data_IF_866271380761
#
_entry.id   IF_866271380761
#
_cell.length_a   1.000
_cell.length_b   1.000
_cell.length_c   1.000
_cell.angle_alpha   90.00
_cell.angle_beta   90.00
_cell.angle_gamma   90.00
#
_symmetry.space_group_name_H-M   'P 1'
#
loop_
_entity.id
_entity.type
_entity.pdbx_description
1 polymer ?
#
# COMPACT_ATOMS: atom_id res chain seq x y z
N UNK A 1 -22.48 23.50 -1.17
CA UNK A 1 -21.35 23.64 -0.46
C UNK A 1 -20.80 23.71 1.19
N UNK A 2 -21.74 24.18 2.52
CA UNK A 2 -21.37 23.79 3.82
C UNK A 2 -21.44 22.47 4.13
N UNK A 3 -22.04 21.13 3.46
CA UNK A 3 -21.87 20.39 3.81
C UNK A 3 -20.86 19.51 3.92
N UNK A 4 -19.72 19.64 2.50
CA UNK A 4 -18.45 19.68 2.45
C UNK A 4 -17.76 19.89 3.45
N UNK A 5 -17.62 20.87 3.67
CA UNK A 5 -16.39 21.63 4.36
C UNK A 5 -16.43 20.82 6.02
N UNK A 6 -17.95 20.31 6.52
CA UNK A 6 -18.06 19.89 7.92
C UNK A 6 -17.62 18.66 7.79
N UNK A 7 -17.97 17.68 6.45
CA UNK A 7 -17.12 16.37 6.63
C UNK A 7 -15.98 16.54 6.35
N UNK A 8 -15.03 17.03 6.03
CA UNK A 8 -13.63 17.75 5.35
C UNK A 8 -12.95 17.58 7.31
N UNK A 9 -13.75 18.45 7.81
CA UNK A 9 -13.17 19.24 9.34
C UNK A 9 -12.92 17.72 10.14
N UNK A 10 -14.16 17.35 9.99
CA UNK A 10 -14.50 15.88 10.77
C UNK A 10 -13.51 14.55 10.33
N UNK A 11 -13.42 14.56 9.13
CA UNK A 11 -12.16 13.73 8.56
C UNK A 11 -10.92 13.51 8.73
N UNK A 12 -10.36 15.00 8.88
CA UNK A 12 -9.34 15.29 9.30
C UNK A 12 -8.83 15.34 10.89
N UNK A 13 -10.35 15.26 11.86
CA UNK A 13 -10.14 15.39 13.49
C UNK A 13 -10.14 13.68 13.50
N UNK A 14 -11.03 12.82 12.82
CA UNK A 14 -10.70 11.03 12.73
C UNK A 14 -8.68 11.18 12.50
N UNK A 15 -8.53 11.41 11.15
CA UNK A 15 -7.07 11.32 10.87
C UNK A 15 -5.96 11.85 11.87
N UNK A 16 -6.57 12.69 12.52
CA UNK A 16 -5.51 13.68 13.72
C UNK A 16 -5.45 12.75 14.77
N UNK A 17 -6.49 11.91 14.95
CA UNK A 17 -6.63 10.59 16.37
C UNK A 17 -5.57 9.41 15.87
N UNK A 18 -5.83 8.96 14.65
CA UNK A 18 -5.02 8.04 14.51
C UNK A 18 -3.72 8.43 14.30
N UNK A 19 -3.49 9.48 13.67
CA UNK A 19 -1.70 10.10 13.55
C UNK A 19 -1.26 9.94 15.09
N UNK A 20 -1.94 10.77 16.28
CA UNK A 20 -1.58 10.59 17.37
C UNK A 20 -1.69 9.57 18.33
N UNK A 21 -2.42 8.72 17.68
CA UNK A 21 -2.25 7.08 18.28
C UNK A 21 -1.04 6.98 18.04
N UNK A 22 -1.13 6.87 16.80
CA UNK A 22 0.71 6.20 16.35
C UNK A 22 2.02 6.57 16.30
N UNK A 23 2.17 7.84 17.03
CA UNK A 23 3.18 8.63 17.15
C UNK A 23 3.17 7.54 18.90
N UNK A 24 2.40 7.51 19.88
CA UNK A 24 2.31 7.68 21.05
C UNK A 24 2.95 5.62 21.19
N UNK A 25 2.15 5.08 20.11
CA UNK A 25 1.84 3.65 19.99
C UNK A 25 4.01 3.56 19.93
N UNK A 26 4.25 4.34 18.41
CA UNK A 26 5.85 4.18 18.45
C UNK A 26 7.01 4.20 19.30
N UNK A 27 6.34 4.81 20.38
CA UNK A 27 7.27 5.57 21.20
C UNK A 27 7.45 4.64 22.47
N UNK A 28 5.98 3.90 22.85
CA UNK A 28 5.77 3.19 23.70
C UNK A 28 6.67 1.58 23.25
N UNK A 29 6.26 1.21 22.21
CA UNK A 29 7.06 0.15 21.65
C UNK A 29 8.69 0.10 21.77
N UNK A 30 8.91 1.22 21.31
CA UNK A 30 10.80 1.75 21.46
C UNK A 30 11.31 1.88 22.65
N UNK A 31 10.43 2.15 23.31
CA UNK A 31 10.64 2.18 25.04
C UNK A 31 10.15 0.72 25.64
N UNK A 32 9.45 0.18 25.06
CA UNK A 32 9.66 -1.31 25.54
C UNK A 32 10.21 -2.58 25.05
N UNK A 33 10.60 -2.07 23.36
CA UNK A 33 12.11 -2.65 22.99
C UNK A 33 13.41 -2.56 23.82
N UNK A 34 13.66 -1.74 24.01
CA UNK A 34 15.05 -0.54 24.62
C UNK A 34 14.89 -1.19 25.99
N UNK A 35 13.78 -1.79 26.87
CA UNK A 35 13.54 -2.22 28.27
C UNK A 35 14.18 -3.54 28.25
N UNK A 36 12.86 -4.16 27.41
CA UNK A 36 13.23 -5.72 27.30
C UNK A 36 14.57 -6.42 26.83
N UNK A 37 15.00 -5.40 25.82
CA UNK A 37 15.70 -6.64 24.94
C UNK A 37 14.99 -6.86 23.67
N UNK A 38 13.71 -7.32 23.37
CA UNK A 38 13.10 -7.97 22.15
C UNK A 38 13.48 -7.48 21.29
N UNK A 39 13.88 -8.43 20.51
CA UNK A 39 13.86 -8.48 18.79
C UNK A 39 12.78 -8.32 18.41
N UNK A 40 11.50 -8.75 18.75
CA UNK A 40 10.25 -9.30 17.96
C UNK A 40 9.84 -7.63 18.23
N UNK A 41 9.70 -7.23 20.08
CA UNK A 41 9.14 -5.63 19.96
C UNK A 41 9.64 -4.53 18.93
N UNK A 42 11.34 -4.66 19.49
CA UNK A 42 12.06 -4.08 17.91
C UNK A 42 11.74 -3.38 16.77
N UNK A 43 11.08 -4.90 16.25
CA UNK A 43 10.99 -5.22 14.81
C UNK A 43 9.55 -4.77 14.44
N UNK A 44 8.84 -4.07 15.52
CA UNK A 44 7.15 -3.63 15.76
C UNK A 44 7.49 -2.38 15.36
N UNK A 45 8.17 -2.13 16.63
CA UNK A 45 8.41 -0.55 17.17
C UNK A 45 9.71 -0.02 15.37
N UNK A 46 10.14 -0.36 14.87
CA UNK A 46 10.81 -0.07 13.65
C UNK A 46 10.03 -0.03 12.44
N UNK A 47 9.12 -1.05 12.27
CA UNK A 47 8.11 -1.02 11.41
C UNK A 47 7.06 0.42 11.50
N UNK A 48 6.35 0.53 12.27
CA UNK A 48 5.77 1.35 12.66
C UNK A 48 6.08 2.75 12.64
N UNK A 49 7.44 2.64 13.25
CA UNK A 49 8.36 3.98 13.00
C UNK A 49 8.68 4.50 11.34
N UNK A 50 9.09 3.56 10.53
CA UNK A 50 8.76 3.77 8.98
C UNK A 50 7.57 4.63 8.71
N UNK A 51 6.87 3.78 9.13
CA UNK A 51 5.58 3.67 8.65
C UNK A 51 5.20 5.45 8.76
N UNK A 52 5.03 5.83 10.14
CA UNK A 52 5.28 6.83 10.71
C UNK A 52 6.23 8.54 10.04
N UNK A 53 7.29 7.83 9.90
CA UNK A 53 8.36 8.89 8.97
C UNK A 53 8.11 9.25 7.77
N UNK A 54 7.68 7.91 7.26
CA UNK A 54 6.78 8.24 5.74
C UNK A 54 5.83 8.59 5.42
N UNK A 55 5.07 8.77 6.66
CA UNK A 55 3.71 9.95 6.63
C UNK A 55 4.01 10.86 6.48
N UNK A 56 4.80 11.29 7.22
CA UNK A 56 5.29 13.30 6.95
C UNK A 56 5.85 13.73 6.08
N UNK A 57 6.79 13.57 4.87
CA UNK A 57 6.42 13.88 3.33
C UNK A 57 5.73 13.62 2.47
N UNK A 58 4.84 12.46 3.08
CA UNK A 58 3.94 12.02 2.07
C UNK A 58 2.32 13.59 2.22
N UNK A 59 2.49 14.23 3.39
CA UNK A 59 1.65 15.81 3.70
C UNK A 59 2.10 16.91 2.81
N UNK A 60 3.61 16.79 2.89
CA UNK A 60 4.08 17.71 1.89
C UNK A 60 3.84 17.45 0.46
N UNK A 61 3.61 16.23 -0.39
CA UNK A 61 3.47 15.98 -1.30
C UNK A 61 2.14 16.00 -1.99
N UNK A 62 1.29 15.81 -0.78
CA UNK A 62 -0.27 16.01 -1.79
C UNK A 62 -0.66 17.41 -2.18
N UNK A 63 -0.21 18.51 -2.08
CA UNK A 63 -0.81 19.55 -2.96
C UNK A 63 0.06 19.78 -4.09
N UNK A 64 1.38 18.87 -3.85
CA UNK A 64 1.92 18.67 -5.32
C UNK A 64 1.40 17.95 -6.19
N UNK A 65 0.91 16.51 -5.88
CA UNK A 65 0.03 15.51 -6.48
C UNK A 65 -1.15 16.71 -7.12
N UNK A 66 -2.14 17.10 -6.53
CA UNK A 66 -3.12 18.00 -7.32
C UNK A 66 -2.71 18.92 -8.09
N UNK A 67 -1.47 19.24 -8.84
CA UNK A 67 -1.29 20.11 -9.47
C UNK A 67 -1.63 19.23 -11.26
N UNK A 68 -2.55 20.60 -11.67
CA UNK A 68 -2.52 19.79 -13.36
C UNK A 68 -0.96 19.87 -13.90
N UNK A 69 -1.30 18.59 -14.98
CA UNK A 69 -0.40 18.17 -15.94
C UNK A 69 0.10 19.63 -16.61
N UNK A 70 0.77 19.61 -16.52
CA UNK A 70 1.75 20.96 -17.75
C UNK A 70 2.52 20.64 -19.00
N UNK A 71 3.05 21.59 -19.68
CA UNK A 71 3.99 20.90 -20.54
C UNK A 71 5.61 20.56 -20.35
N UNK A 72 5.73 20.96 -19.14
CA UNK A 72 7.54 20.26 -18.27
C UNK A 72 6.90 18.99 -17.96
N UNK A 73 5.81 18.78 -17.46
CA UNK A 73 5.37 17.20 -16.80
C UNK A 73 3.95 16.82 -17.28
N UNK A 74 4.15 16.07 -18.43
CA UNK A 74 3.01 15.56 -18.90
C UNK A 74 2.15 14.61 -18.23
N UNK A 75 2.61 13.97 -16.93
CA UNK A 75 1.83 13.47 -16.28
C UNK A 75 1.68 13.72 -15.20
N UNK A 76 2.04 14.86 -14.83
CA UNK A 76 2.05 15.60 -13.53
C UNK A 76 3.30 15.11 -12.73
N UNK A 77 2.80 15.21 -10.92
CA UNK A 77 3.35 14.71 -10.06
C UNK A 77 3.35 13.58 -9.60
N UNK A 78 2.65 12.30 -10.34
CA UNK A 78 1.85 11.44 -9.68
C UNK A 78 3.32 10.25 -9.61
N UNK A 79 4.15 10.46 -10.38
CA UNK A 79 5.25 9.71 -10.30
C UNK A 79 6.25 10.03 -8.92
N UNK A 80 6.06 10.75 -8.32
CA UNK A 80 6.85 11.17 -7.04
C UNK A 80 5.90 10.34 -5.81
N UNK A 81 4.97 10.27 -5.88
CA UNK A 81 4.41 9.27 -4.93
C UNK A 81 4.73 7.79 -5.13
N UNK A 82 4.96 7.79 -6.35
CA UNK A 82 5.49 5.75 -7.01
C UNK A 82 7.05 5.56 -6.20
N UNK A 83 7.69 6.97 -6.38
CA UNK A 83 8.90 6.74 -5.74
C UNK A 83 9.08 6.87 -4.09
N UNK A 84 8.29 7.67 -3.89
CA UNK A 84 8.11 7.49 -2.72
C UNK A 84 7.87 5.75 -1.67
N UNK A 85 6.62 5.74 -2.58
CA UNK A 85 6.21 4.45 -1.81
C UNK A 85 7.48 3.39 -2.44
N UNK A 86 8.56 3.17 -3.52
CA UNK A 86 9.45 2.55 -3.62
C UNK A 86 10.61 3.15 -2.64
N UNK A 87 10.80 4.18 -2.30
CA UNK A 87 12.00 4.14 -1.06
C UNK A 87 11.26 3.50 0.18
N UNK A 88 10.16 3.95 0.83
CA UNK A 88 9.30 3.12 1.89
C UNK A 88 9.76 1.88 1.66
N UNK A 89 9.29 0.94 0.32
CA UNK A 89 9.45 -0.38 0.54
C UNK A 89 10.88 -0.84 0.36
N UNK A 90 12.03 -0.20 -0.39
CA UNK A 90 13.50 -0.35 0.48
C UNK A 90 13.94 -0.36 1.49
N UNK A 91 13.77 0.80 2.30
CA UNK A 91 13.87 1.10 3.21
C UNK A 91 13.30 -0.26 4.01
N UNK A 92 12.05 -0.57 4.29
CA UNK A 92 11.62 -1.37 5.12
C UNK A 92 11.99 -2.86 4.81
N UNK A 93 12.65 -3.04 3.69
CA UNK A 93 13.13 -4.70 3.38
C UNK A 93 14.17 -4.45 3.83
N UNK A 94 15.18 -2.88 3.93
CA UNK A 94 16.39 -3.32 4.33
C UNK A 94 17.00 -3.51 5.42
N UNK A 95 16.14 -2.72 6.70
CA UNK A 95 15.62 -2.75 7.57
C UNK A 95 15.77 -4.33 8.26
N UNK A 96 14.40 -5.27 7.42
CA UNK A 96 13.99 -5.93 7.83
C UNK A 96 14.81 -7.35 7.88
N UNK A 97 15.92 -7.22 6.50
CA UNK A 97 16.85 -8.22 6.45
C UNK A 97 17.71 -7.86 7.68
N UNK A 98 18.43 -7.05 7.71
CA UNK A 98 19.45 -6.34 9.16
C UNK A 98 18.55 -7.12 11.06
N UNK A 99 17.36 -7.03 10.38
CA UNK A 99 16.88 -8.23 11.63
C UNK A 99 17.20 -9.41 11.81
N UNK A 100 17.18 -10.02 10.65
CA UNK A 100 17.15 -11.05 9.89
C UNK A 100 18.61 -11.80 10.72
N UNK A 101 19.62 -10.80 10.00
CA UNK A 101 20.91 -11.10 9.99
C UNK A 101 21.35 -11.10 11.44
N UNK A 102 20.82 -10.43 12.08
CA UNK A 102 21.21 -9.83 13.60
C UNK A 102 20.44 -10.52 14.51
N UNK A 103 19.63 -10.91 14.31
CA UNK A 103 18.71 -12.26 15.05
C UNK A 103 19.40 -14.05 15.18
N UNK A 104 19.98 -14.21 13.58
CA UNK A 104 20.59 -15.40 12.89
C UNK A 104 22.22 -15.06 13.86
N UNK A 105 22.64 -13.81 13.89
CA UNK A 105 23.58 -13.79 14.79
C UNK A 105 24.04 -14.03 16.55
N UNK A 106 22.39 -13.46 16.62
CA UNK A 106 22.32 -13.69 18.30
C UNK A 106 22.49 -14.99 18.57
N UNK A 107 21.29 -15.74 17.69
CA UNK A 107 21.42 -17.33 17.85
C UNK A 107 22.35 -18.28 17.82
N UNK A 108 23.50 -17.71 17.03
CA UNK A 108 25.02 -18.62 16.85
C UNK A 108 25.35 -18.13 18.21
N UNK A 109 25.17 -16.93 18.85
CA UNK A 109 25.88 -17.12 19.88
C UNK A 109 25.63 -16.87 21.17
N UNK A 110 24.30 -18.05 21.26
CA UNK A 110 23.89 -18.37 22.24
C UNK A 110 22.46 -18.01 22.76
N UNK A 111 22.01 -17.13 21.67
CA UNK A 111 20.38 -16.27 21.81
C UNK A 111 20.39 -15.53 22.96
N UNK A 112 19.60 -15.05 23.83
CA UNK A 112 18.87 -13.45 24.11
C UNK A 112 17.83 -14.44 25.42
N UNK A 113 17.67 -14.09 26.48
CA UNK A 113 17.05 -14.08 27.40
C UNK A 113 16.06 -13.11 27.69
N UNK A 114 14.93 -13.08 27.51
CA UNK A 114 13.98 -11.42 27.81
C UNK A 114 12.72 -12.29 28.59
N UNK A 115 12.10 -11.26 28.80
CA UNK A 115 11.42 -11.66 29.97
C UNK A 115 10.24 -11.65 29.49
N UNK A 116 9.33 -12.77 29.07
CA UNK A 116 8.25 -13.40 28.42
C UNK A 116 6.85 -12.97 29.23
N UNK A 117 6.54 -12.96 30.19
CA UNK A 117 5.58 -12.08 30.90
C UNK A 117 5.40 -10.71 30.89
N UNK A 118 6.61 -10.16 30.61
CA UNK A 118 6.94 -8.66 29.84
C UNK A 118 6.43 -8.06 28.83
N UNK A 119 7.20 -9.28 28.05
CA UNK A 119 6.45 -8.69 26.06
C UNK A 119 4.96 -9.25 25.92
N UNK A 120 4.25 -10.63 26.65
CA UNK A 120 3.22 -10.44 26.52
C UNK A 120 1.99 -10.08 26.99
N UNK A 121 2.40 -9.35 28.47
CA UNK A 121 1.74 -8.54 28.30
C UNK A 121 1.25 -6.95 28.09
N UNK A 122 2.82 -6.79 27.69
CA UNK A 122 2.74 -5.66 26.30
C UNK A 122 2.01 -5.27 24.88
N UNK A 123 2.30 -6.81 24.26
CA UNK A 123 1.23 -7.09 23.27
C UNK A 123 -0.11 -7.47 23.61
N UNK A 124 -0.63 -8.08 24.65
CA UNK A 124 -1.91 -7.92 25.21
C UNK A 124 -2.09 -6.85 25.28
N UNK A 125 -1.71 -5.97 25.84
CA UNK A 125 -1.70 -4.51 26.12
C UNK A 125 -2.11 -3.66 24.89
N UNK A 126 -1.32 -3.80 23.70
CA UNK A 126 -1.31 -3.26 22.15
C UNK A 126 -2.26 -3.71 21.83
N UNK A 127 -2.45 -5.06 21.49
CA UNK A 127 -3.92 -5.25 21.08
C UNK A 127 -5.33 -4.56 21.18
N UNK A 128 -5.02 -4.63 22.74
CA UNK A 128 -6.48 -4.08 22.97
C UNK A 128 -6.36 -2.63 22.83
N UNK A 129 -5.60 -2.16 22.63
CA UNK A 129 -5.23 -0.66 22.36
C UNK A 129 -5.43 -0.23 20.97
N UNK A 130 -5.20 -1.27 20.06
CA UNK A 130 -4.91 -1.40 18.26
C UNK A 130 -6.83 -1.32 18.20
N UNK A 131 -7.62 -2.68 19.09
CA UNK A 131 -8.35 -3.09 19.08
C UNK A 131 -9.49 -2.03 19.00
N UNK A 132 -8.97 -1.11 20.16
CA UNK A 132 -9.97 -0.06 21.09
C UNK A 132 -9.54 1.22 19.32
N UNK A 133 -8.68 1.63 18.71
CA UNK A 133 -8.41 2.46 17.88
C UNK A 133 -9.58 2.29 16.64
N UNK A 134 -9.12 0.65 16.32
CA UNK A 134 -10.18 -0.07 14.83
C UNK A 134 -11.33 0.33 15.23
N UNK A 135 -11.96 -0.31 16.51
CA UNK A 135 -13.40 0.17 16.53
C UNK A 135 -14.18 1.55 16.51
N UNK A 136 -13.31 2.72 16.92
CA UNK A 136 -13.36 4.15 17.01
C UNK A 136 -13.46 4.81 15.28
N UNK A 137 -12.36 4.16 14.60
CA UNK A 137 -12.45 4.32 13.16
C UNK A 137 -13.29 3.82 12.61
N UNK A 138 -13.48 2.35 12.76
CA UNK A 138 -14.80 2.21 12.29
C UNK A 138 -16.24 3.10 12.45
N UNK A 139 -16.49 3.30 13.74
CA UNK A 139 -17.74 4.43 14.19
C UNK A 139 -17.58 5.27 13.30
N UNK A 140 -16.36 5.31 13.30
CA UNK A 140 -16.57 7.09 12.40
C UNK A 140 -16.54 7.37 10.77
N UNK A 141 -15.72 6.43 10.36
CA UNK A 141 -15.84 5.47 9.34
C UNK A 141 -17.46 5.29 8.28
N UNK A 142 -18.20 5.10 8.83
CA UNK A 142 -19.51 4.32 8.91
C UNK A 142 -20.61 5.51 8.72
N UNK A 143 -20.05 7.10 8.58
CA UNK A 143 -20.80 7.78 8.46
C UNK A 143 -19.98 8.96 7.32
N UNK A 144 -18.58 8.90 6.94
CA UNK A 144 -18.10 9.13 6.39
C UNK A 144 -17.44 8.87 4.97
N UNK A 145 -17.89 7.10 5.25
CA UNK A 145 -17.17 6.59 4.14
C UNK A 145 -15.56 6.91 3.17
N UNK A 146 -14.59 7.41 4.07
CA UNK A 146 -13.68 8.13 3.85
C UNK A 146 -12.42 7.13 3.00
N UNK A 147 -12.07 6.65 2.09
CA UNK A 147 -10.80 5.62 2.03
C UNK A 147 -9.57 6.08 2.79
N UNK A 148 -8.90 7.23 2.82
CA UNK A 148 -8.31 7.43 3.85
C UNK A 148 -8.08 6.90 5.35
N UNK A 149 -9.70 6.72 5.79
CA UNK A 149 -9.70 6.26 7.32
C UNK A 149 -9.80 4.77 6.58
N UNK A 150 -10.59 4.40 5.83
CA UNK A 150 -10.59 2.87 5.44
C UNK A 150 -9.31 2.47 5.47
N UNK A 151 -8.10 3.11 4.95
CA UNK A 151 -6.42 2.66 4.54
C UNK A 151 -5.93 2.52 6.45
N UNK A 152 -5.97 3.56 6.74
CA UNK A 152 -5.66 3.78 8.23
C UNK A 152 -6.74 2.57 9.13
N UNK A 153 -7.30 2.37 8.92
CA UNK A 153 -8.50 1.06 9.95
C UNK A 153 -7.68 0.01 9.85
N UNK A 154 -7.51 -0.37 8.56
CA UNK A 154 -6.85 -1.73 7.73
C UNK A 154 -4.89 -2.05 8.58
N UNK A 155 -4.71 -0.75 8.72
CA UNK A 155 -3.38 -0.81 9.24
C UNK A 155 -3.54 -1.28 10.81
N UNK A 156 -4.34 -0.01 11.45
CA UNK A 156 -4.46 -0.49 12.95
C UNK A 156 -5.58 -2.50 13.36
N UNK A 157 -5.87 -2.74 12.65
CA UNK A 157 -6.35 -4.14 12.52
C UNK A 157 -5.50 -5.23 12.11
N UNK A 158 -4.51 -5.02 11.32
CA UNK A 158 -3.10 -5.71 10.99
C UNK A 158 -2.47 -5.18 12.54
N UNK A 159 -1.99 -4.45 13.10
CA UNK A 159 -1.53 -4.28 14.37
C UNK A 159 -2.12 -5.12 15.45
N UNK A 160 -3.16 -5.01 15.53
CA UNK A 160 -3.42 -6.10 16.36
C UNK A 160 -3.63 -7.23 16.44
N UNK A 161 -4.00 -7.80 15.31
CA UNK A 161 -3.65 -9.24 14.85
C UNK A 161 -2.24 -9.74 14.72
N UNK A 162 -1.32 -8.59 14.58
CA UNK A 162 0.22 -9.24 14.87
C UNK A 162 0.75 -8.85 16.58
N UNK A 163 0.31 -8.13 17.24
CA UNK A 163 0.37 -7.84 18.57
C UNK A 163 -0.55 -9.31 19.29
N UNK A 164 -1.43 -10.06 19.17
CA UNK A 164 -2.34 -10.78 19.18
C UNK A 164 -1.81 -12.17 19.16
N UNK A 165 -0.83 -12.47 18.17
CA UNK A 165 0.01 -13.33 17.50
C UNK A 165 1.11 -13.09 18.68
N UNK A 166 1.84 -12.38 19.04
CA UNK A 166 3.27 -12.42 19.61
C UNK A 166 2.63 -12.53 21.05
N UNK A 167 1.69 -12.09 21.37
CA UNK A 167 0.90 -12.44 22.71
C UNK A 167 0.64 -13.50 23.41
N UNK A 168 0.05 -14.55 22.29
CA UNK A 168 0.33 -15.67 22.30
C UNK A 168 1.28 -16.75 22.15
N UNK A 169 2.14 -15.80 21.40
CA UNK A 169 3.59 -16.90 21.15
C UNK A 169 4.63 -16.80 22.25
N UNK A 170 4.94 -15.62 23.02
CA UNK A 170 5.35 -15.35 24.34
C UNK A 170 4.23 -15.97 25.69
N UNK A 171 3.28 -16.17 25.63
CA UNK A 171 2.66 -16.91 26.31
C UNK A 171 2.52 -17.93 26.60
N UNK A 172 3.23 -19.00 25.31
CA UNK A 172 3.03 -20.58 25.32
C UNK A 172 4.03 -21.08 26.33
N UNK A 173 4.83 -20.69 26.43
CA UNK A 173 6.35 -21.35 27.15
C UNK A 173 5.88 -20.93 28.74
N UNK A 174 5.23 -20.16 28.91
CA UNK A 174 4.47 -20.21 30.37
C UNK A 174 3.50 -20.44 30.95
N UNK A 175 2.85 -20.92 29.76
CA UNK A 175 1.24 -22.31 30.12
C UNK A 175 1.87 -23.35 29.92
N UNK A 176 2.61 -23.66 28.56
CA UNK A 176 3.04 -25.69 28.67
C UNK A 176 4.64 -25.36 29.31
N UNK A 177 4.15 -26.52 30.20
CA UNK A 177 5.84 -26.71 31.18
C UNK A 177 6.57 -27.76 30.32
N UNK A 178 6.90 -28.03 29.06
CA UNK A 178 7.64 -29.00 28.52
C UNK A 178 9.02 -28.79 29.02
N UNK A 179 9.64 -29.73 29.45
CA UNK A 179 11.63 -29.97 29.54
C UNK A 179 12.51 -29.06 28.45
N UNK A 180 11.64 -29.86 27.28
CA UNK A 180 12.50 -29.34 26.06
C UNK A 180 12.62 -27.66 25.47
N UNK A 181 11.68 -27.07 26.40
CA UNK A 181 11.88 -25.60 26.22
C UNK A 181 12.82 -24.87 26.86
N UNK A 182 13.33 -25.27 28.17
CA UNK A 182 14.30 -24.95 28.67
C UNK A 182 15.75 -24.80 27.78
N UNK A 183 15.83 -25.63 27.20
CA UNK A 183 16.67 -25.23 25.42
C UNK A 183 16.24 -24.57 24.51
N UNK A 184 15.53 -24.12 24.32
CA UNK A 184 14.78 -23.04 22.97
C UNK A 184 14.41 -21.78 23.32
N UNK A 185 13.92 -21.15 24.89
CA UNK A 185 13.91 -20.26 25.45
C UNK A 185 15.30 -19.28 25.00
N UNK A 186 16.56 -19.61 25.41
CA UNK A 186 17.16 -18.68 24.86
C UNK A 186 17.18 -17.84 23.49
N UNK A 187 16.40 -18.66 22.88
CA UNK A 187 16.04 -18.30 21.19
C UNK A 187 14.97 -18.07 21.10
N UNK A 188 14.03 -17.99 21.64
CA UNK A 188 12.57 -17.77 21.39
C UNK A 188 11.89 -16.54 21.05
N UNK A 189 12.58 -15.51 21.42
CA UNK A 189 12.22 -13.99 20.40
C UNK A 189 12.78 -14.21 19.12
N UNK A 190 14.45 -14.16 19.18
CA UNK A 190 14.72 -14.48 17.82
C UNK A 190 13.96 -15.75 17.00
N UNK A 191 13.40 -16.82 16.67
CA UNK A 191 13.07 -17.60 16.28
C UNK A 191 11.82 -16.76 16.37
N UNK A 192 10.58 -16.09 16.70
CA UNK A 192 9.60 -14.92 16.47
C UNK A 192 9.82 -14.26 15.68
N UNK A 193 10.79 -13.63 15.98
CA UNK A 193 11.27 -12.20 15.31
C UNK A 193 11.34 -12.37 13.52
N UNK A 194 12.42 -14.04 13.67
CA UNK A 194 12.77 -14.46 12.05
C UNK A 194 11.32 -14.39 11.40
N UNK A 195 10.30 -15.33 11.89
CA UNK A 195 9.33 -15.63 11.42
C UNK A 195 7.99 -14.26 11.23
N UNK A 196 7.98 -13.90 12.06
CA UNK A 196 7.35 -12.66 11.75
C UNK A 196 8.38 -11.55 10.57
N UNK A 197 9.36 -11.39 10.65
CA UNK A 197 10.15 -10.99 9.64
C UNK A 197 9.91 -11.35 8.09
N UNK A 198 10.46 -12.76 8.53
CA UNK A 198 9.90 -13.79 6.49
C UNK A 198 8.09 -13.54 6.29
N UNK A 199 7.10 -13.09 7.14
CA UNK A 199 6.00 -12.41 6.66
C UNK A 199 5.73 -11.16 6.35
N UNK A 200 6.19 -10.53 7.05
CA UNK A 200 5.96 -9.16 7.01
C UNK A 200 6.97 -8.55 5.86
N UNK A 201 7.92 -8.68 5.60
CA UNK A 201 8.67 -8.70 4.21
C UNK A 201 8.13 -9.01 2.51
N UNK A 202 7.23 -9.80 2.75
CA UNK A 202 6.22 -9.96 1.40
C UNK A 202 5.79 -8.69 0.95
N UNK A 203 5.16 -7.55 1.66
CA UNK A 203 4.85 -6.80 1.47
C UNK A 203 5.12 -5.25 0.90
N UNK A 204 7.09 -4.67 1.83
CA UNK A 204 7.34 -4.10 0.79
C UNK A 204 8.35 -4.43 0.26
N UNK A 205 8.69 -6.03 -0.01
CA UNK A 205 9.69 -6.73 -0.94
C UNK A 205 8.07 -6.21 -2.48
N UNK A 206 7.32 -6.99 -2.18
CA UNK A 206 5.64 -6.22 -3.54
C UNK A 206 5.92 -4.85 -3.80
N UNK A 207 5.70 -4.24 -2.68
CA UNK A 207 5.40 -3.40 -2.64
C UNK A 207 6.99 -2.29 -3.84
N UNK A 208 7.90 -2.87 -3.57
CA UNK A 208 9.37 -2.39 -4.37
C UNK A 208 8.62 -2.76 -6.09
N UNK A 209 8.89 -3.80 -6.02
CA UNK A 209 8.41 -4.54 -7.15
C UNK A 209 7.38 -4.30 -8.02
N UNK A 210 6.29 -3.64 -7.79
CA UNK A 210 5.27 -2.81 -8.59
C UNK A 210 5.15 -1.69 -8.34
N UNK A 211 6.12 -0.68 -7.63
CA UNK A 211 6.45 0.74 -7.35
C UNK A 211 7.81 0.67 -8.85
N UNK A 212 8.52 0.13 -9.32
CA UNK A 212 9.57 -0.23 -9.68
C UNK A 212 8.91 -0.31 -11.38
N UNK A 213 8.19 -1.08 -11.40
CA UNK A 213 7.13 -1.47 -12.58
C UNK A 213 6.49 -0.20 -13.12
N UNK A 214 5.63 0.50 -12.53
CA UNK A 214 5.17 1.58 -12.39
C UNK A 214 5.81 2.44 -12.74
N UNK A 215 7.25 2.92 -12.15
CA UNK A 215 8.04 4.32 -12.23
C UNK A 215 8.66 3.66 -13.94
N UNK A 216 8.67 2.52 -14.57
CA UNK A 216 9.44 1.93 -15.94
C UNK A 216 8.20 2.31 -16.63
N UNK A 217 7.01 2.82 -16.28
CA UNK A 217 5.74 2.68 -17.21
C UNK A 217 5.55 1.44 -17.64
N UNK A 218 6.02 0.03 -17.16
CA UNK A 218 5.68 -0.99 -17.62
C UNK A 218 4.25 -1.32 -17.37
N UNK A 219 3.55 -2.18 -18.35
CA UNK A 219 1.85 -2.44 -18.22
C UNK A 219 1.56 -2.73 -17.17
N UNK A 220 0.10 -2.56 -16.89
CA UNK A 220 -0.35 -3.17 -15.43
C UNK A 220 -0.94 -4.43 -15.73
N UNK A 221 -1.36 -5.37 -14.58
CA UNK A 221 -1.14 -7.02 -14.44
C UNK A 221 -2.49 -6.86 -15.59
N UNK A 222 -2.36 -8.28 -16.26
CA UNK A 222 -2.91 -8.56 -17.73
C UNK A 222 -4.37 -8.85 -17.14
N UNK A 223 -4.76 -8.57 -15.65
CA UNK A 223 -6.70 -8.73 -15.74
C UNK A 223 -6.84 -7.54 -15.87
N UNK A 224 -5.90 -6.53 -15.11
CA UNK A 224 -6.38 -4.98 -15.70
C UNK A 224 -6.51 -4.56 -17.11
N UNK A 225 -5.68 -5.18 -18.08
CA UNK A 225 -5.40 -4.92 -19.37
C UNK A 225 -6.77 -5.31 -19.85
N UNK A 226 -7.57 -6.66 -19.38
CA UNK A 226 -8.29 -7.71 -20.25
C UNK A 226 -10.09 -6.54 -19.50
N UNK A 227 -9.73 -6.54 -18.63
CA UNK A 227 -10.68 -5.68 -17.79
C UNK A 227 -11.27 -4.40 -19.02
N UNK A 228 -10.45 -3.48 -18.81
CA UNK A 228 -10.46 -2.83 -19.47
C UNK A 228 -10.74 -2.82 -21.19
N UNK A 229 -10.29 -3.70 -21.82
CA UNK A 229 -10.27 -4.26 -23.24
C UNK A 229 -12.04 -4.73 -23.15
N UNK A 230 -12.18 -5.03 -22.34
CA UNK A 230 -13.57 -6.07 -22.24
C UNK A 230 -14.73 -4.80 -21.68
N UNK A 231 -14.10 -3.51 -21.55
CA UNK A 231 -15.27 -2.89 -20.96
C UNK A 231 -15.17 -1.28 -22.26
N UNK A 232 -13.71 -1.05 -23.30
CA UNK A 232 -14.10 -0.69 -24.11
C UNK A 232 -14.35 -1.25 -25.75
N UNK A 233 -13.89 -2.63 -25.73
CA UNK A 233 -13.89 -3.15 -27.36
C UNK A 233 -15.46 -3.17 -27.68
N UNK A 234 -16.44 -3.47 -27.07
CA UNK A 234 -17.81 -3.48 -26.97
C UNK A 234 -18.53 -2.41 -27.94
N UNK A 235 -17.93 -1.17 -26.94
CA UNK A 235 -18.73 0.41 -27.33
C UNK A 235 -17.56 0.87 -28.81
N UNK A 236 -16.59 0.78 -28.91
CA UNK A 236 -15.89 0.72 -29.94
C UNK A 236 -16.33 -0.11 -31.52
N UNK A 237 -16.41 -1.59 -31.04
CA UNK A 237 -17.00 -2.00 -32.00
C UNK A 237 -18.02 -1.67 -33.05
N UNK A 238 -19.18 -0.81 -32.45
CA UNK A 238 -20.24 -0.39 -33.15
C UNK A 238 -19.51 0.49 -34.25
N UNK A 239 -18.92 0.91 -34.31
CA UNK A 239 -18.17 2.27 -35.33
C UNK A 239 -17.52 1.20 -36.25
N UNK A 240 -17.43 0.36 -36.71
CA UNK A 240 -16.35 -0.65 -38.15
C UNK A 240 -15.06 -0.03 -37.78
N UNK A 241 -14.13 -1.07 -37.38
CA UNK A 241 -12.66 -0.20 -37.13
C UNK A 241 -11.68 -1.81 -37.81
N UNK A 242 -10.63 -1.63 -38.49
CA UNK A 242 -9.71 -2.82 -38.77
C UNK A 242 -8.84 -3.23 -37.45
N UNK A 243 -8.40 -2.42 -36.50
CA UNK A 243 -7.43 -3.13 -35.21
C UNK A 243 -7.56 -1.94 -34.16
N UNK A 244 -7.50 -2.42 -33.31
CA UNK A 244 -7.01 -1.73 -31.71
C UNK A 244 -6.08 -2.12 -31.32
N UNK A 245 -4.87 -1.16 -30.76
CA UNK A 245 -3.95 -1.17 -30.19
C UNK A 245 -4.13 -0.21 -28.77
N UNK A 246 -4.00 -1.01 -27.75
CA UNK A 246 -4.15 -0.53 -26.26
C UNK A 246 -2.72 -0.13 -25.85
N UNK A 247 -2.45 1.12 -25.28
CA UNK A 247 -1.00 1.63 -24.54
C UNK A 247 -1.32 1.84 -23.01
N UNK A 248 -1.49 1.31 -22.63
CA UNK A 248 -1.92 1.07 -21.04
C UNK A 248 -0.82 1.24 -19.84
N UNK A 249 -0.63 2.00 -19.63
CA UNK A 249 0.77 2.63 -18.33
C UNK A 249 0.38 3.07 -16.84
N UNK A 250 0.35 2.74 -15.84
CA UNK A 250 0.23 3.44 -14.56
C UNK A 250 1.41 4.42 -14.04
N UNK A 251 0.89 5.30 -13.14
CA UNK A 251 1.32 6.44 -12.95
C UNK A 251 1.24 6.69 -11.48
N UNK A 252 1.58 6.28 -10.43
CA UNK A 252 1.29 5.86 -9.09
C UNK A 252 -0.41 5.42 -9.05
N UNK A 253 -1.18 6.29 -8.70
CA UNK A 253 -2.56 5.94 -8.55
C UNK A 253 -3.69 5.57 -10.04
N UNK A 254 -3.16 6.77 -11.08
CA UNK A 254 -3.84 6.79 -12.21
C UNK A 254 -3.26 5.53 -13.14
N UNK A 255 -4.19 4.82 -13.68
CA UNK A 255 -4.32 4.89 -15.12
C UNK A 255 -4.19 5.65 -16.43
N UNK A 256 -3.32 5.68 -17.24
CA UNK A 256 -3.57 6.12 -18.45
C UNK A 256 -3.54 5.13 -19.68
N UNK A 257 -4.77 5.90 -20.64
CA UNK A 257 -5.25 4.41 -21.24
C UNK A 257 -5.38 5.21 -22.46
N UNK A 258 -4.72 5.10 -23.82
CA UNK A 258 -4.43 5.28 -24.80
C UNK A 258 -5.00 4.15 -26.01
N UNK A 259 -5.89 4.31 -26.77
CA UNK A 259 -6.44 3.58 -27.59
C UNK A 259 -6.42 3.61 -29.06
N UNK A 260 -5.45 3.49 -29.84
CA UNK A 260 -5.49 3.84 -31.14
C UNK A 260 -6.39 2.70 -31.92
N UNK A 261 -7.34 3.76 -33.11
CA UNK A 261 -8.16 2.58 -33.78
C UNK A 261 -7.95 2.70 -35.10
N UNK A 262 -7.05 2.06 -35.76
CA UNK A 262 -7.21 1.99 -37.30
C UNK A 262 -8.39 1.42 -38.20
N UNK A 263 -8.66 2.87 -38.90
CA UNK A 263 -10.06 2.95 -39.88
C UNK A 263 -9.46 2.16 -41.03
N UNK A 264 -10.68 2.17 -41.98
CA UNK A 264 -10.44 1.60 -43.31
C UNK A 264 -10.53 2.72 -44.22
N UNK A 265 -11.09 4.49 -44.02
CA UNK A 265 -11.65 5.35 -44.28
C UNK A 265 -10.45 6.26 -43.81
N UNK A 266 -10.21 7.32 -44.84
CA UNK A 266 -9.58 8.56 -44.42
C UNK A 266 -10.14 9.73 -43.33
N UNK A 267 -11.92 9.11 -43.29
CA UNK A 267 -12.40 10.18 -42.93
C UNK A 267 -13.77 10.03 -41.58
N UNK A 268 -12.92 10.75 -40.71
CA UNK A 268 -13.56 10.06 -39.92
C UNK A 268 -14.58 11.54 -39.13
N UNK A 269 -15.74 11.07 -39.06
CA UNK A 269 -16.42 12.28 -38.10
C UNK A 269 -16.41 12.65 -36.67
N UNK A 270 -15.84 13.65 -36.15
CA UNK A 270 -15.28 14.42 -35.03
C UNK A 270 -15.79 14.20 -33.89
N UNK A 271 -17.12 14.89 -34.37
CA UNK A 271 -18.19 15.00 -33.32
C UNK A 271 -19.27 13.11 -32.92
N UNK A 272 -18.87 12.30 -33.91
CA UNK A 272 -18.58 10.38 -33.56
C UNK A 272 -17.79 10.14 -32.38
N UNK A 273 -16.55 10.49 -32.78
CA UNK A 273 -15.76 10.27 -32.58
C UNK A 273 -15.59 10.40 -30.63
N UNK A 274 -16.10 12.18 -31.03
CA UNK A 274 -15.69 12.68 -29.47
C UNK A 274 -16.83 11.92 -28.66
N UNK A 275 -17.90 11.92 -29.35
CA UNK A 275 -19.14 11.02 -28.53
C UNK A 275 -18.50 9.26 -28.00
N UNK A 276 -18.00 8.76 -28.74
CA UNK A 276 -17.43 7.52 -28.56
C UNK A 276 -15.97 7.17 -27.46
N UNK A 277 -15.79 8.38 -27.69
CA UNK A 277 -14.45 8.77 -26.11
C UNK A 277 -15.42 8.52 -25.19
N UNK A 278 -16.65 10.00 -24.89
CA UNK A 278 -17.17 10.32 -23.77
C UNK A 278 -17.63 8.63 -23.43
N UNK A 279 -18.72 7.95 -24.47
CA UNK A 279 -19.16 6.97 -23.75
C UNK A 279 -18.01 5.69 -22.87
N UNK A 280 -17.29 5.96 -23.55
CA UNK A 280 -15.73 4.95 -23.14
C UNK A 280 -15.40 5.64 -21.50
N UNK A 281 -15.13 7.02 -21.33
CA UNK A 281 -15.05 7.60 -20.23
C UNK A 281 -16.08 7.15 -18.81
N UNK A 282 -17.21 7.29 -19.39
CA UNK A 282 -18.45 6.92 -18.51
C UNK A 282 -18.41 5.37 -18.45
N UNK A 283 -18.17 4.60 -19.09
CA UNK A 283 -18.01 3.17 -18.54
C UNK A 283 -17.01 2.76 -17.85
N UNK A 284 -15.97 3.49 -18.06
CA UNK A 284 -14.42 3.45 -17.43
C UNK A 284 -14.57 4.04 -16.29
N UNK A 285 -15.07 5.45 -15.58
CA UNK A 285 -15.46 5.78 -14.38
C UNK A 285 -15.95 4.65 -13.51
N UNK A 286 -17.33 3.69 -13.63
CA UNK A 286 -17.40 3.16 -13.49
C UNK A 286 -17.08 1.61 -12.29
N UNK A 287 -15.91 1.76 -13.01
CA UNK A 287 -14.95 0.78 -12.38
C UNK A 287 -13.35 1.29 -11.69
N UNK A 288 -13.00 2.42 -12.61
CA UNK A 288 -11.89 2.91 -12.07
C UNK A 288 -11.89 4.42 -11.51
N UNK A 289 -11.76 4.85 -10.32
CA UNK A 289 -11.50 5.98 -10.11
C UNK A 289 -11.09 7.28 -10.44
N UNK A 290 -9.56 6.90 -11.12
CA UNK A 290 -8.56 7.93 -11.46
C UNK A 290 -7.34 7.40 -12.61
N UNK A 291 -8.57 7.71 -13.93
CA UNK A 291 -7.90 7.45 -15.01
C UNK A 291 -7.61 8.55 -15.88
N UNK A 292 -6.84 8.66 -17.32
CA UNK A 292 -6.99 9.16 -18.25
C UNK A 292 -7.23 8.20 -19.63
N UNK A 293 -8.34 8.90 -19.89
CA UNK A 293 -8.72 8.27 -21.68
C UNK A 293 -8.64 8.80 -22.94
N UNK A 294 -7.98 8.57 -23.73
CA UNK A 294 -8.14 8.90 -24.66
C UNK A 294 -7.95 7.93 -26.10
N UNK A 295 -8.56 8.56 -27.40
CA UNK A 295 -8.49 7.59 -28.43
C UNK A 295 -8.19 8.54 -29.47
N UNK A 296 -7.36 7.68 -30.70
CA UNK A 296 -6.55 8.27 -31.25
C UNK A 296 -6.87 7.41 -32.34
N UNK A 297 -7.59 8.16 -33.50
CA UNK A 297 -7.66 7.55 -35.01
C UNK A 297 -6.13 7.55 -35.43
N UNK A 298 -6.17 6.41 -36.38
CA UNK A 298 -5.39 5.79 -37.20
C UNK A 298 -5.67 5.55 -38.24
N UNK A 299 -5.24 5.59 -39.76
CA UNK A 299 -5.04 4.98 -40.86
C UNK A 299 -4.34 3.39 -40.67
N UNK A 300 -3.39 3.26 -40.26
CA UNK A 300 -2.40 2.34 -40.44
C UNK A 300 -1.29 2.39 -39.07
N UNK A 301 -1.79 1.82 -38.06
CA UNK A 301 -0.95 1.77 -37.09
C UNK A 301 0.14 0.86 -37.65
N UNK A 302 1.40 1.31 -38.18
CA UNK A 302 2.84 0.57 -38.05
C UNK A 302 3.44 0.16 -37.06
N UNK A 303 3.09 0.04 -35.90
CA UNK A 303 3.85 -0.16 -34.34
C UNK A 303 5.32 -0.93 -34.98
N UNK A 304 6.34 -0.50 -34.10
CA UNK A 304 7.44 -0.55 -34.02
C UNK A 304 7.84 -2.21 -34.78
N UNK A 305 7.80 -2.29 -36.28
CA UNK A 305 8.24 -3.78 -36.75
C UNK A 305 9.29 -3.94 -35.69
N UNK A 306 8.86 -5.52 -35.37
CA UNK A 306 9.79 -6.59 -34.52
C UNK A 306 10.68 -7.05 -35.50
N UNK A 307 12.09 -6.50 -35.58
CA UNK A 307 13.22 -7.34 -36.11
C UNK A 307 13.15 -8.40 -35.56
#
# INVERSE_FOLDING_TARGET
MHVGKKSQKREKSVMSVSLYGNVVFVVIELVMAIATGSQAVLLDAVYDGVEFFMLLPSVFLIPLLYRPSNEQHPFGYMQLETLFVVIKGITMTAVTFGLIFNNIHLMLHGGHIVSFHTIAGFEMFACILSVIVTIYLRIKNKNLHSPLITMELQGWQIDSVISLGMAFAFLLPLIIPFAWFDHVTPYLDQIITILLSVVMIQTPVRTVITGIRDLMLIPPEEETIEDIKKTVEPIIGIYGHKNLYYDIVRTGRKLWISVYITFDKDIVSLSKFKHLQDKCIKALAQKYPDFYFELLPDIEFTGIEEE
#
